data_IF_835873064578
#
_entry.id   IF_835873064578
#
_cell.length_a   1.000
_cell.length_b   1.000
_cell.length_c   1.000
_cell.angle_alpha   90.00
_cell.angle_beta   90.00
_cell.angle_gamma   90.00
#
_symmetry.space_group_name_H-M   'P 1'
#
loop_
_entity.id
_entity.type
_entity.pdbx_description
1 polymer ?
#
# COMPACT_ATOMS: atom_id res chain seq x y z
N UNK A 1 18.52 -13.06 8.31
CA UNK A 1 18.33 -13.53 9.38
C UNK A 1 17.34 -13.14 10.20
N UNK A 2 17.06 -12.84 11.39
CA UNK A 2 15.61 -12.58 11.76
C UNK A 2 14.83 -11.72 11.04
N UNK A 3 15.62 -10.79 10.82
CA UNK A 3 15.35 -9.33 9.72
C UNK A 3 13.99 -9.46 8.84
N UNK A 4 14.37 -11.22 8.06
CA UNK A 4 13.70 -11.64 6.86
C UNK A 4 12.17 -11.92 7.27
N UNK A 5 12.05 -12.17 8.67
CA UNK A 5 10.51 -12.48 9.48
C UNK A 5 10.14 -11.13 9.42
N UNK A 6 10.46 -10.25 9.74
CA UNK A 6 10.02 -8.54 9.84
C UNK A 6 9.84 -8.09 8.67
N UNK A 7 10.71 -8.50 7.80
CA UNK A 7 10.56 -7.92 6.65
C UNK A 7 9.48 -8.47 5.65
N UNK A 8 8.82 -10.10 5.86
CA UNK A 8 7.99 -10.47 4.87
C UNK A 8 6.53 -10.68 5.74
N UNK A 9 6.59 -9.73 6.92
CA UNK A 9 5.29 -9.54 7.61
C UNK A 9 4.46 -8.77 7.10
N UNK A 10 3.50 -9.27 6.06
CA UNK A 10 2.53 -8.94 5.50
C UNK A 10 3.44 -7.95 4.38
N UNK A 11 2.35 -6.45 4.21
CA UNK A 11 2.20 -5.71 3.23
C UNK A 11 3.60 -4.36 4.18
N UNK A 12 4.18 -4.66 5.29
CA UNK A 12 4.88 -3.58 5.84
C UNK A 12 3.95 -2.38 6.16
N UNK A 13 2.43 -1.92 6.04
CA UNK A 13 1.70 -1.01 6.76
C UNK A 13 2.04 -0.98 8.12
N UNK A 14 1.57 0.51 8.62
CA UNK A 14 1.56 0.99 9.84
C UNK A 14 1.15 0.11 10.97
N UNK A 15 0.09 -0.37 10.83
CA UNK A 15 -0.86 -1.75 11.58
C UNK A 15 0.31 -3.09 12.22
N UNK A 16 0.96 -3.11 10.62
CA UNK A 16 2.08 -4.32 10.98
C UNK A 16 3.17 -4.16 11.86
N UNK A 17 3.64 -2.83 11.74
CA UNK A 17 5.01 -2.05 12.22
C UNK A 17 4.05 -2.30 13.81
N UNK A 18 3.20 -1.84 14.40
CA UNK A 18 2.50 -1.59 15.68
C UNK A 18 2.55 -3.26 16.13
N UNK A 19 2.30 -4.11 15.40
CA UNK A 19 2.52 -5.73 15.92
C UNK A 19 3.63 -6.49 15.74
N UNK A 20 4.93 -5.38 15.16
CA UNK A 20 5.94 -6.41 15.31
C UNK A 20 6.97 -5.39 16.21
N UNK A 21 6.21 -3.90 16.54
CA UNK A 21 6.66 -3.00 17.99
C UNK A 21 6.60 -3.77 19.10
N UNK A 22 4.89 -4.31 19.28
CA UNK A 22 4.40 -4.84 20.31
C UNK A 22 5.38 -6.52 20.79
N UNK A 23 5.03 -7.07 19.66
CA UNK A 23 5.80 -8.48 19.84
C UNK A 23 7.11 -8.51 20.07
N UNK A 24 8.25 -7.82 19.20
CA UNK A 24 9.61 -7.72 19.17
C UNK A 24 10.30 -6.40 19.48
N UNK A 25 9.79 -5.15 19.41
CA UNK A 25 10.26 -4.21 19.63
C UNK A 25 11.07 -3.60 18.46
N UNK A 26 10.59 -2.86 17.75
CA UNK A 26 11.29 -1.94 16.66
C UNK A 26 12.71 -1.92 16.81
N UNK A 27 13.90 -1.94 17.80
CA UNK A 27 15.28 -2.39 17.87
C UNK A 27 15.57 -3.63 17.91
N UNK A 28 14.85 -4.68 17.28
CA UNK A 28 15.17 -6.17 17.52
C UNK A 28 15.64 -6.21 15.79
N UNK A 29 16.26 -7.55 15.60
CA UNK A 29 16.29 -7.69 14.06
C UNK A 29 14.92 -7.47 13.39
N UNK A 30 13.57 -8.03 13.78
CA UNK A 30 12.76 -7.98 12.93
C UNK A 30 12.50 -6.71 12.53
N UNK A 31 12.15 -6.29 14.02
CA UNK A 31 11.54 -4.37 14.20
C UNK A 31 12.59 -4.04 12.33
N UNK A 32 13.92 -4.07 12.86
CA UNK A 32 14.82 -3.34 11.53
C UNK A 32 13.97 -3.62 10.08
N UNK A 33 13.62 -4.68 10.13
CA UNK A 33 13.73 -5.81 8.91
C UNK A 33 12.03 -5.05 8.08
N UNK A 34 11.37 -5.17 9.30
CA UNK A 34 9.48 -4.54 8.91
C UNK A 34 9.96 -2.45 8.45
N UNK A 35 10.97 -2.25 9.19
CA UNK A 35 11.06 -1.00 9.46
C UNK A 35 11.88 -0.27 8.14
N UNK A 36 12.36 -1.43 7.49
CA UNK A 36 13.61 -1.45 6.04
C UNK A 36 12.46 -1.41 5.10
N UNK A 37 11.98 -2.76 4.79
CA UNK A 37 10.60 -2.66 3.91
C UNK A 37 9.49 -1.38 3.77
N UNK A 38 8.85 -1.02 5.39
CA UNK A 38 8.34 0.26 5.36
C UNK A 38 8.68 1.12 4.60
N UNK A 39 9.81 2.06 4.55
CA UNK A 39 10.32 2.92 4.31
C UNK A 39 11.21 2.94 2.64
N UNK A 40 11.58 1.79 2.00
CA UNK A 40 12.18 1.23 1.00
C UNK A 40 10.46 1.06 -0.18
N UNK A 41 9.95 0.30 0.68
CA UNK A 41 8.12 0.56 0.00
C UNK A 41 7.75 1.63 -0.43
N UNK A 42 7.54 2.61 0.64
CA UNK A 42 7.29 3.83 0.73
C UNK A 42 7.65 4.51 -0.39
N UNK A 43 9.09 4.58 -0.42
CA UNK A 43 9.83 6.05 -1.17
C UNK A 43 9.50 5.07 -2.52
N UNK A 44 9.61 4.19 -2.70
CA UNK A 44 10.09 3.92 -4.08
C UNK A 44 8.81 3.09 -4.87
N UNK A 45 7.89 2.78 -3.74
CA UNK A 45 6.46 2.23 -4.49
C UNK A 45 5.41 2.92 -4.42
N UNK A 46 6.02 4.16 -3.95
CA UNK A 46 5.17 5.78 -4.41
C UNK A 46 5.24 5.85 -6.13
N UNK A 47 6.42 6.00 -6.39
CA UNK A 47 6.95 6.32 -7.68
C UNK A 47 6.25 5.27 -8.90
N UNK A 48 6.65 3.76 -7.89
CA UNK A 48 6.22 2.63 -9.18
C UNK A 48 4.89 2.73 -9.41
N UNK A 49 4.35 2.79 -8.00
CA UNK A 49 2.92 2.86 -8.68
C UNK A 49 2.02 3.96 -9.19
N UNK A 50 2.71 5.57 -9.28
CA UNK A 50 2.05 6.27 -10.03
C UNK A 50 2.58 6.10 -11.32
N UNK A 51 3.67 5.59 -12.15
CA UNK A 51 4.57 5.16 -13.01
C UNK A 51 2.99 4.20 -13.93
N UNK A 52 2.73 2.66 -13.13
CA UNK A 52 1.96 1.63 -13.59
C UNK A 52 0.29 1.93 -13.84
N UNK A 53 -0.33 2.84 -12.40
CA UNK A 53 -1.45 3.36 -12.45
C UNK A 53 -1.41 4.33 -14.01
N UNK A 54 -0.79 5.34 -14.10
CA UNK A 54 -0.58 6.09 -15.66
C UNK A 54 -0.50 5.42 -16.60
N UNK A 55 0.30 3.91 -16.39
CA UNK A 55 0.55 3.03 -17.87
C UNK A 55 -0.62 2.34 -18.12
N UNK A 56 -1.26 1.79 -17.35
CA UNK A 56 -1.99 0.37 -17.12
C UNK A 56 -3.60 0.98 -17.49
N UNK A 57 -3.59 2.77 -16.93
CA UNK A 57 -4.60 3.35 -17.95
C UNK A 57 -4.33 4.04 -19.09
N UNK A 58 -3.43 4.18 -19.68
CA UNK A 58 -3.50 4.26 -21.02
C UNK A 58 -3.39 3.43 -22.20
N UNK A 59 -3.18 2.24 -21.63
CA UNK A 59 -3.11 1.11 -22.69
C UNK A 59 -4.25 0.78 -22.93
N UNK A 60 -5.46 1.20 -21.66
CA UNK A 60 -7.05 0.69 -21.52
C UNK A 60 -7.00 -0.92 -21.73
N UNK A 61 -6.25 -1.37 -20.85
CA UNK A 61 -6.26 -3.14 -20.87
C UNK A 61 -7.39 -3.45 -19.67
N UNK A 62 -7.32 -2.37 -18.51
CA UNK A 62 -7.97 -2.75 -17.23
C UNK A 62 -9.11 -1.56 -16.70
N UNK A 63 -10.29 -1.78 -16.41
CA UNK A 63 -11.15 -0.98 -16.14
C UNK A 63 -10.36 0.02 -14.97
N UNK A 64 -10.76 1.63 -15.20
CA UNK A 64 -10.22 2.48 -14.18
C UNK A 64 -10.49 2.12 -13.03
N UNK A 65 -11.66 1.46 -12.81
CA UNK A 65 -11.98 1.27 -11.05
C UNK A 65 -11.44 0.55 -10.27
N UNK A 66 -10.96 -0.85 -11.16
CA UNK A 66 -9.86 -1.49 -10.56
C UNK A 66 -8.96 -1.03 -10.40
N UNK A 67 -8.08 -0.27 -11.36
CA UNK A 67 -6.93 0.56 -11.01
C UNK A 67 -7.22 1.03 -9.57
N UNK A 68 -8.56 1.89 -9.81
CA UNK A 68 -8.71 2.79 -8.40
C UNK A 68 -8.15 1.97 -7.14
N UNK A 69 -9.04 0.64 -7.15
CA UNK A 69 -8.97 -0.04 -5.79
C UNK A 69 -7.64 -0.87 -6.13
N UNK A 70 -6.55 -0.92 -6.82
CA UNK A 70 -5.64 -1.37 -7.09
C UNK A 70 -4.52 -0.19 -6.10
N UNK A 71 -4.56 0.75 -6.46
CA UNK A 71 -3.89 1.72 -5.77
C UNK A 71 -4.10 2.22 -4.27
N UNK A 72 -5.57 1.65 -3.52
CA UNK A 72 -5.68 1.37 -2.39
C UNK A 72 -4.75 0.44 -1.06
N UNK A 73 -4.52 -0.59 -1.77
CA UNK A 73 -4.08 -1.60 -1.08
C UNK A 73 -2.09 -0.94 -0.44
N UNK A 74 -1.34 -0.16 -1.01
CA UNK A 74 -0.05 0.36 -0.58
C UNK A 74 -0.36 1.92 0.55
N UNK A 75 0.41 2.18 0.86
CA UNK A 75 0.53 3.24 2.05
C UNK A 75 -0.17 4.54 1.90
N UNK A 76 -0.61 5.26 2.40
CA UNK A 76 -1.48 6.63 2.47
C UNK A 76 -0.44 7.68 0.91
N UNK A 77 0.58 7.92 0.96
CA UNK A 77 1.44 8.29 0.19
C UNK A 77 1.32 7.80 -1.21
N UNK A 78 1.63 6.31 -1.09
CA UNK A 78 1.12 5.65 -2.54
C UNK A 78 0.07 5.45 -3.10
N UNK A 79 -1.12 5.48 -2.32
CA UNK A 79 -2.43 5.64 -2.63
C UNK A 79 -2.53 7.09 -3.09
N UNK A 80 -2.26 8.15 -2.38
CA UNK A 80 -2.46 9.50 -3.13
C UNK A 80 -1.68 9.94 -4.30
N UNK A 81 -0.42 9.19 -4.65
CA UNK A 81 0.35 9.20 -5.88
C UNK A 81 -0.68 8.82 -7.21
N UNK A 82 -0.72 7.35 -6.53
CA UNK A 82 -1.61 6.49 -7.79
C UNK A 82 -2.94 7.12 -8.29
N UNK A 83 -3.50 7.68 -7.32
CA UNK A 83 -4.94 7.81 -7.64
C UNK A 83 -4.61 9.46 -8.49
N UNK A 84 -3.71 10.35 -7.94
CA UNK A 84 -3.25 11.33 -8.70
C UNK A 84 -2.88 11.13 -10.11
N UNK A 85 -2.25 9.71 -10.24
CA UNK A 85 -1.62 9.98 -11.32
C UNK A 85 -2.87 9.23 -12.44
N UNK A 86 -3.87 8.48 -11.73
CA UNK A 86 -4.84 7.37 -12.69
C UNK A 86 -5.87 9.15 -12.69
N UNK A 87 -6.14 10.02 -12.11
CA UNK A 87 -7.44 10.93 -12.12
C UNK A 87 -6.84 12.14 -13.39
N UNK A 88 -5.51 12.28 -13.53
CA UNK A 88 -5.41 13.06 -14.53
C UNK A 88 -5.14 12.51 -15.90
N UNK A 89 -5.60 11.05 -16.28
CA UNK A 89 -5.95 9.90 -17.13
C UNK A 89 -6.97 9.92 -17.58
N UNK A 90 -8.09 10.06 -16.06
CA UNK A 90 -9.53 9.60 -16.56
C UNK A 90 -10.22 10.69 -15.46
N UNK A 91 -10.25 12.16 -15.87
CA UNK A 91 -10.51 13.16 -14.97
C UNK A 91 -12.26 12.98 -14.68
N UNK A 92 -12.93 12.40 -15.44
CA UNK A 92 -14.44 12.11 -15.73
C UNK A 92 -15.08 11.16 -14.49
N UNK A 93 -13.74 10.30 -14.12
CA UNK A 93 -14.36 9.40 -12.76
C UNK A 93 -13.25 9.62 -11.61
N UNK A 94 -12.83 11.20 -11.48
CA UNK A 94 -12.20 11.29 -10.11
C UNK A 94 -12.87 10.71 -9.01
N UNK A 95 -13.91 11.49 -8.70
CA UNK A 95 -14.69 11.34 -7.40
C UNK A 95 -14.57 9.97 -7.05
N UNK A 96 -14.56 8.83 -8.17
CA UNK A 96 -15.26 7.64 -8.36
C UNK A 96 -14.06 7.25 -7.61
N UNK A 97 -12.71 7.24 -8.30
CA UNK A 97 -11.60 7.04 -8.42
C UNK A 97 -11.29 7.18 -6.63
N UNK A 98 -10.91 8.16 -6.62
CA UNK A 98 -10.72 8.19 -5.05
C UNK A 98 -11.39 7.87 -4.01
N UNK A 99 -13.30 7.55 -4.13
CA UNK A 99 -13.59 7.39 -3.33
C UNK A 99 -13.15 5.31 -3.00
N UNK A 100 -13.25 4.66 -4.33
CA UNK A 100 -12.89 3.46 -4.03
C UNK A 100 -11.18 2.71 -3.73
N UNK A 101 -10.70 3.44 -3.84
CA UNK A 101 -9.15 3.75 -3.29
C UNK A 101 -9.30 4.08 -2.41
N UNK A 102 -9.65 4.94 -1.53
CA UNK A 102 -10.03 5.20 0.11
C UNK A 102 -10.91 4.05 0.51
N UNK A 103 -11.71 3.23 0.10
CA UNK A 103 -12.56 2.25 0.58
C UNK A 103 -11.54 0.89 0.75
N UNK A 104 -10.97 0.77 -0.44
CA UNK A 104 -10.02 -0.35 -0.94
C UNK A 104 -8.36 0.18 0.35
N UNK A 105 -8.37 1.20 0.54
CA UNK A 105 -7.12 1.61 1.30
C UNK A 105 -7.39 1.31 3.26
N UNK A 106 -8.98 1.66 3.52
CA UNK A 106 -9.44 1.22 4.63
C UNK A 106 -9.57 -0.17 4.72
N UNK A 107 -10.21 -0.71 4.27
CA UNK A 107 -10.42 -2.38 4.04
C UNK A 107 -9.11 -3.02 3.55
N UNK A 108 -8.24 -2.89 3.21
CA UNK A 108 -6.53 -3.39 3.31
C UNK A 108 -5.86 -3.33 4.94
N UNK A 109 -6.26 -1.68 5.41
CA UNK A 109 -5.62 -1.87 7.09
C UNK A 109 -6.46 -2.71 7.49
N UNK A 110 -7.83 -2.75 7.38
CA UNK A 110 -8.78 -3.60 8.71
C UNK A 110 -8.72 -4.95 8.46
N UNK A 111 -8.33 -5.41 7.46
CA UNK A 111 -8.34 -6.76 7.20
C UNK A 111 -7.19 -7.51 7.35
N UNK A 112 -6.11 -6.43 7.13
CA UNK A 112 -4.39 -6.92 7.37
C UNK A 112 -4.20 -6.93 8.39
N UNK A 113 -4.57 -5.59 9.13
CA UNK A 113 -4.52 -5.71 10.89
C UNK A 113 -5.57 -6.96 11.28
N UNK A 114 -6.48 -7.50 11.20
CA UNK A 114 -6.86 -8.80 11.63
C UNK A 114 -5.85 -10.13 11.24
N UNK A 115 -5.83 -10.19 9.56
CA UNK A 115 -4.77 -11.73 9.73
C UNK A 115 -3.70 -11.77 10.39
N UNK A 116 -3.06 -10.44 10.46
CA UNK A 116 -1.84 -10.10 11.28
C UNK A 116 -1.49 -10.75 12.63
N UNK A 117 -2.94 -9.95 13.13
CA UNK A 117 -3.31 -10.70 14.59
C UNK A 117 -3.83 -12.33 14.83
N UNK A 118 -4.75 -12.40 14.04
CA UNK A 118 -5.46 -13.87 14.37
C UNK A 118 -4.50 -15.19 13.24
N UNK A 119 -4.23 -14.65 12.23
CA UNK A 119 -4.10 -15.91 11.31
C UNK A 119 -2.46 -15.88 10.59
#
# INVERSE_FOLDING_TARGET
>A
GREAIGATFSIAREPNLAIIADRYTLKSPEGAGVMGVYVIGTLFGTFIFAILASLFASIDVFDPRALAMACGIGSGSMMAACTGALTEVVPSMKDEILALAGASNLLTYATGLYAGLFI
#
